data_IF_284860276822
#
_entry.id   IF_284860276822
#
_cell.length_a   1.000
_cell.length_b   1.000
_cell.length_c   1.000
_cell.angle_alpha   90.00
_cell.angle_beta   90.00
_cell.angle_gamma   90.00
#
_symmetry.space_group_name_H-M   'P 1'
#
loop_
_entity.id
_entity.type
_entity.pdbx_description
1 polymer ?
#
# COMPACT_ATOMS: atom_id res chain seq x y z
N UNK A 1 -3.03 -2.19 -28.51
CA UNK A 1 -3.99 -1.43 -28.31
C UNK A 1 -5.65 -1.84 -27.44
N UNK A 2 -6.11 -2.53 -28.68
CA UNK A 2 -7.61 -3.24 -28.21
C UNK A 2 -7.16 -4.43 -27.17
N UNK A 3 -6.19 -5.45 -27.47
CA UNK A 3 -6.08 -6.05 -26.23
C UNK A 3 -5.87 -5.65 -24.64
N UNK A 4 -5.21 -4.90 -24.48
CA UNK A 4 -4.78 -3.97 -23.59
C UNK A 4 -6.31 -3.58 -22.62
N UNK A 5 -7.29 -2.81 -23.44
CA UNK A 5 -8.45 -2.35 -23.14
C UNK A 5 -8.94 -3.26 -22.90
N UNK A 6 -9.68 -4.51 -23.63
CA UNK A 6 -10.23 -5.88 -23.17
C UNK A 6 -9.79 -6.70 -21.55
N UNK A 7 -8.31 -6.08 -21.44
CA UNK A 7 -8.14 -6.67 -20.31
C UNK A 7 -7.92 -5.35 -18.94
N UNK A 8 -8.35 -4.19 -19.45
CA UNK A 8 -8.40 -2.97 -18.48
C UNK A 8 -9.04 -3.29 -16.82
N UNK A 9 -10.14 -3.80 -17.37
CA UNK A 9 -10.92 -4.24 -15.43
C UNK A 9 -10.47 -5.75 -15.10
N UNK A 10 -10.08 -6.73 -15.94
CA UNK A 10 -9.03 -7.69 -14.98
C UNK A 10 -8.26 -7.09 -14.77
N UNK A 11 -7.36 -6.17 -15.13
CA UNK A 11 -6.29 -5.99 -14.20
C UNK A 11 -6.44 -4.63 -13.15
N UNK A 12 -7.45 -3.85 -13.15
CA UNK A 12 -6.76 -2.51 -12.69
C UNK A 12 -7.99 -2.84 -11.16
N UNK A 13 -8.99 -4.11 -11.52
CA UNK A 13 -9.81 -4.19 -10.48
C UNK A 13 -8.96 -4.22 -9.06
N UNK A 14 -8.30 -5.51 -9.71
CA UNK A 14 -7.78 -7.06 -8.28
C UNK A 14 -6.90 -5.17 -7.65
N UNK A 15 -5.75 -4.09 -8.53
CA UNK A 15 -5.01 -4.15 -8.35
C UNK A 15 -5.57 -2.61 -7.27
N UNK A 16 -6.77 -1.83 -8.04
CA UNK A 16 -7.38 -0.72 -7.37
C UNK A 16 -7.65 -0.96 -5.65
N UNK A 17 -7.94 -2.41 -5.76
CA UNK A 17 -8.51 -2.54 -4.65
C UNK A 17 -7.21 -2.80 -3.38
N UNK A 18 -6.30 -3.67 -3.88
CA UNK A 18 -4.78 -3.85 -3.31
C UNK A 18 -4.40 -2.31 -2.67
N UNK A 19 -4.58 -1.32 -3.40
CA UNK A 19 -4.05 -0.21 -3.45
C UNK A 19 -4.55 0.95 -2.53
N UNK A 20 -6.11 0.35 -2.11
CA UNK A 20 -7.00 0.97 -1.38
C UNK A 20 -7.00 0.60 -0.11
N UNK A 21 -6.17 -0.94 -0.03
CA UNK A 21 -5.79 -1.65 1.22
C UNK A 21 -4.36 -1.88 1.29
N UNK A 22 -3.65 -1.28 2.30
CA UNK A 22 -2.51 -1.50 2.38
C UNK A 22 -2.09 -2.96 3.06
N UNK A 23 -2.62 -3.06 4.26
CA UNK A 23 -2.46 -4.72 4.64
C UNK A 23 -2.66 -5.55 3.50
N UNK A 24 -4.03 -5.66 2.98
CA UNK A 24 -4.14 -6.58 1.83
C UNK A 24 -2.88 -6.77 0.90
N UNK A 25 -2.60 -5.15 0.55
CA UNK A 25 -1.44 -5.43 -0.09
C UNK A 25 0.35 -5.78 -0.06
N UNK A 26 0.42 -5.51 1.17
CA UNK A 26 1.70 -5.84 2.27
C UNK A 26 1.45 -7.34 2.59
N UNK A 27 0.35 -8.09 2.50
CA UNK A 27 0.30 -9.70 2.60
C UNK A 27 0.22 -10.37 1.67
N UNK A 28 0.23 -9.85 0.30
CA UNK A 28 0.18 -10.14 -1.21
C UNK A 28 1.80 -10.10 -1.70
N UNK A 29 2.13 -9.08 -1.29
CA UNK A 29 3.33 -8.79 -2.03
C UNK A 29 4.27 -9.50 -1.35
N UNK A 30 4.28 -9.84 0.36
CA UNK A 30 5.33 -10.74 0.61
C UNK A 30 5.08 -12.26 0.55
N UNK A 31 3.82 -12.30 0.63
CA UNK A 31 3.68 -14.02 0.12
C UNK A 31 4.21 -14.70 -1.44
N UNK A 32 4.53 -13.58 -2.43
CA UNK A 32 4.22 -13.73 -3.87
C UNK A 32 6.33 -13.57 -3.98
N UNK A 33 6.51 -12.34 -2.92
CA UNK A 33 8.09 -12.04 -2.95
C UNK A 33 8.98 -13.36 -3.04
N UNK A 34 10.07 -13.22 -3.79
CA UNK A 34 10.75 -14.58 -3.90
C UNK A 34 10.61 -15.54 -4.28
N UNK A 35 9.06 -15.81 -4.65
CA UNK A 35 8.50 -16.87 -4.99
C UNK A 35 8.06 -16.77 -6.20
N UNK A 36 7.30 -16.32 -6.18
CA UNK A 36 6.82 -15.47 -7.81
C UNK A 36 7.15 -15.02 -9.02
N UNK A 37 8.32 -14.01 -7.92
CA UNK A 37 8.93 -12.36 -8.45
C UNK A 37 10.01 -12.33 -7.82
N UNK A 38 11.07 -12.00 -8.51
CA UNK A 38 12.27 -11.13 -7.88
C UNK A 38 12.63 -9.50 -8.85
N UNK A 39 12.89 -9.03 -7.78
CA UNK A 39 13.59 -7.48 -9.02
C UNK A 39 15.25 -7.31 -8.83
N UNK A 40 15.34 -7.55 -10.01
CA UNK A 40 17.15 -7.59 -10.43
C UNK A 40 16.83 -6.23 -11.20
N UNK A 41 18.26 -4.82 -10.91
CA UNK A 41 18.58 -4.16 -11.16
C UNK A 41 17.19 -2.96 -11.71
N UNK A 42 16.07 -3.37 -10.71
CA UNK A 42 15.15 -1.80 -10.29
C UNK A 42 13.87 -2.96 -11.48
N UNK A 43 14.26 -3.65 -11.84
CA UNK A 43 12.92 -4.26 -12.71
C UNK A 43 12.24 -5.48 -11.90
N UNK A 44 11.32 -6.04 -12.26
CA UNK A 44 10.34 -7.07 -12.39
C UNK A 44 10.38 -8.21 -13.11
N UNK A 45 11.45 -9.81 -12.61
CA UNK A 45 11.94 -10.80 -12.94
C UNK A 45 10.91 -12.18 -12.27
N UNK A 46 9.92 -12.12 -13.36
CA UNK A 46 9.03 -13.14 -12.87
C UNK A 46 9.09 -14.54 -13.33
N UNK A 47 9.46 -15.63 -11.97
CA UNK A 47 9.74 -16.69 -11.92
C UNK A 47 8.39 -17.69 -12.41
N UNK A 48 7.39 -17.37 -12.03
CA UNK A 48 5.85 -17.85 -11.71
C UNK A 48 5.31 -17.09 -13.20
N UNK A 49 4.61 -17.50 -14.37
CA UNK A 49 3.36 -16.56 -14.84
C UNK A 49 2.41 -15.78 -14.17
N UNK A 50 2.55 -14.20 -14.56
CA UNK A 50 1.93 -13.49 -13.95
C UNK A 50 0.70 -13.49 -13.84
N UNK A 51 -0.06 -13.73 -15.02
CA UNK A 51 -1.51 -14.83 -15.38
C UNK A 51 -2.13 -15.78 -13.95
N UNK A 52 -1.45 -16.76 -13.81
CA UNK A 52 -1.48 -17.37 -13.02
C UNK A 52 -1.21 -16.48 -11.75
N UNK A 53 -0.58 -15.75 -11.46
CA UNK A 53 -0.26 -14.98 -9.85
C UNK A 53 -1.63 -14.10 -9.81
N UNK A 54 -1.92 -13.19 -10.92
CA UNK A 54 -3.25 -12.55 -11.06
C UNK A 54 -4.79 -13.27 -10.54
N UNK A 55 -5.01 -14.46 -11.32
CA UNK A 55 -5.82 -15.20 -10.96
C UNK A 55 -5.85 -16.24 -9.92
N UNK A 56 -4.43 -15.71 -8.50
CA UNK A 56 -4.63 -16.22 -7.38
C UNK A 56 -4.95 -14.69 -6.51
N UNK A 57 -4.44 -13.90 -7.09
CA UNK A 57 -4.98 -12.40 -6.57
C UNK A 57 -6.59 -12.25 -6.42
N UNK A 58 -6.87 -12.59 -7.49
CA UNK A 58 -8.50 -12.97 -7.52
C UNK A 58 -9.14 -13.71 -6.44
N UNK A 59 -8.45 -15.08 -6.49
CA UNK A 59 -8.46 -15.69 -4.85
C UNK A 59 -8.54 -15.11 -3.56
N UNK A 60 -6.97 -14.37 -3.55
CA UNK A 60 -6.95 -13.57 -2.84
C UNK A 60 -7.81 -12.44 -1.78
N UNK A 61 -8.25 -12.08 -3.06
CA UNK A 61 -9.19 -10.60 -2.80
C UNK A 61 -11.17 -11.59 -3.02
N UNK A 62 -10.97 -12.66 -2.80
CA UNK A 62 -12.55 -13.51 -2.57
C UNK A 62 -13.22 -12.78 -3.54
N UNK A 63 -12.48 -12.36 -5.06
CA UNK A 63 -13.08 -11.98 -5.76
C UNK A 63 -14.06 -13.34 -7.03
N UNK A 64 -13.74 -14.32 -6.42
CA UNK A 64 -13.91 -15.61 -6.87
C UNK A 64 -15.74 -15.48 -7.59
N UNK A 65 -16.52 -15.79 -8.75
CA UNK A 65 -17.60 -15.88 -9.46
C UNK A 65 -18.27 -17.18 -7.79
N UNK A 66 -19.17 -16.49 -7.49
CA UNK A 66 -20.10 -16.86 -5.94
C UNK A 66 -21.48 -16.68 -5.77
N UNK A 67 -22.24 -17.72 -5.42
CA UNK A 67 -23.45 -17.55 -5.80
C UNK A 67 -24.17 -16.90 -4.86
N UNK A 68 -25.05 -15.46 -5.51
CA UNK A 68 -25.49 -14.32 -4.90
C UNK A 68 -24.86 -12.95 -4.29
N UNK A 69 -23.21 -13.67 -5.14
CA UNK A 69 -22.40 -12.08 -4.86
C UNK A 69 -22.99 -11.09 -5.58
N UNK A 70 -22.58 -9.99 -5.60
CA UNK A 70 -23.11 -8.56 -6.51
C UNK A 70 -22.14 -8.60 -6.98
N UNK A 71 -21.95 -7.69 -8.49
CA UNK A 71 -21.28 -7.47 -9.30
C UNK A 71 -20.35 -7.13 -8.79
N UNK A 72 -19.92 -6.16 -7.86
CA UNK A 72 -18.72 -5.32 -7.23
C UNK A 72 -17.92 -6.10 -6.39
N UNK A 73 -18.48 -7.59 -6.00
CA UNK A 73 -17.73 -8.01 -5.05
C UNK A 73 -17.14 -9.52 -5.74
N UNK A 74 -17.48 -9.52 -6.78
CA UNK A 74 -16.90 -11.06 -7.77
C UNK A 74 -16.56 -10.33 -9.21
N UNK A 75 -15.70 -11.46 -9.86
CA UNK A 75 -15.00 -11.08 -11.05
C UNK A 75 -16.45 -11.52 -11.75
N UNK A 76 -16.10 -10.39 -13.00
CA UNK A 76 -16.99 -10.16 -14.25
C UNK A 76 -16.59 -11.18 -15.21
N UNK A 77 -18.23 -12.21 -15.46
CA UNK A 77 -18.48 -12.61 -16.53
C UNK A 77 -16.90 -12.88 -17.69
N UNK A 78 -17.07 -11.31 -18.24
CA UNK A 78 -16.32 -11.30 -19.55
C UNK A 78 -14.74 -11.67 -18.76
N UNK A 79 -14.72 -10.61 -17.80
CA UNK A 79 -13.41 -11.04 -17.18
C UNK A 79 -12.88 -11.96 -16.91
N UNK A 80 -13.77 -13.23 -16.22
CA UNK A 80 -13.39 -14.55 -15.78
C UNK A 80 -13.38 -15.29 -16.93
N UNK A 81 -14.01 -15.24 -18.19
CA UNK A 81 -14.03 -15.82 -19.63
C UNK A 81 -12.75 -15.31 -20.21
N UNK A 82 -12.15 -14.37 -20.03
CA UNK A 82 -10.87 -14.01 -20.78
C UNK A 82 -9.34 -14.67 -19.64
N UNK A 83 -9.69 -14.48 -18.03
CA UNK A 83 -8.75 -15.05 -17.70
C UNK A 83 -8.66 -17.00 -18.08
N UNK A 84 -9.77 -17.44 -17.89
CA UNK A 84 -9.95 -18.97 -18.13
C UNK A 84 -9.62 -19.01 -19.30
N UNK A 85 -9.88 -18.36 -20.58
CA UNK A 85 -8.80 -18.68 -21.80
C UNK A 85 -7.47 -18.34 -22.34
N UNK A 86 -6.91 -17.64 -20.94
CA UNK A 86 -5.49 -17.61 -20.85
C UNK A 86 -4.59 -18.73 -20.28
N UNK A 87 -5.80 -18.85 -19.06
CA UNK A 87 -5.00 -20.14 -18.48
C UNK A 87 -4.64 -21.29 -18.77
N UNK A 88 -6.11 -21.57 -19.92
CA UNK A 88 -5.96 -23.33 -20.57
C UNK A 88 -4.81 -22.75 -21.60
N UNK A 89 -4.56 -21.38 -22.62
CA UNK A 89 -3.74 -21.22 -23.56
C UNK A 89 -2.53 -21.81 -22.90
N UNK A 90 -1.84 -21.53 -21.75
CA UNK A 90 -0.93 -22.08 -20.66
C UNK A 90 -0.62 -23.39 -20.74
N UNK A 91 -1.81 -23.57 -20.09
CA UNK A 91 -1.90 -25.57 -19.85
C UNK A 91 -2.29 -26.39 -20.82
N UNK A 92 -2.64 -25.69 -22.21
CA UNK A 92 -2.20 -26.42 -23.11
C UNK A 92 -1.24 -26.53 -23.71
N UNK A 93 -0.49 -25.15 -23.91
CA UNK A 93 1.13 -25.65 -24.24
C UNK A 93 2.05 -25.80 -23.42
N UNK A 94 2.02 -25.93 -22.52
CA UNK A 94 2.99 -26.50 -21.19
C UNK A 94 2.65 -28.02 -21.18
N UNK A 95 1.32 -28.78 -21.35
CA UNK A 95 0.80 -30.17 -21.74
C UNK A 95 1.49 -30.85 -23.41
N UNK A 96 1.52 -29.68 -24.60
CA UNK A 96 1.96 -29.92 -25.63
C UNK A 96 3.16 -30.36 -25.62
N UNK A 97 4.30 -29.56 -24.77
CA UNK A 97 5.90 -29.26 -24.50
C UNK A 97 5.95 -30.35 -23.78
N UNK A 98 5.44 -31.08 -22.75
CA UNK A 98 5.48 -31.76 -22.15
C UNK A 98 6.35 -31.48 -20.61
N UNK A 99 6.18 -29.88 -20.38
CA UNK A 99 6.81 -29.39 -18.98
C UNK A 99 5.19 -28.90 -18.54
N UNK A 100 5.64 -29.12 -16.99
CA UNK A 100 4.54 -28.40 -15.75
C UNK A 100 5.22 -27.38 -14.81
N UNK A 101 4.89 -25.97 -15.71
CA UNK A 101 5.46 -24.85 -14.95
C UNK A 101 5.03 -24.53 -13.51
N UNK A 102 3.77 -25.27 -13.13
CA UNK A 102 3.39 -24.97 -12.13
C UNK A 102 3.53 -25.70 -10.58
N UNK A 103 3.75 -27.16 -11.40
CA UNK A 103 4.12 -28.22 -10.34
C UNK A 103 5.81 -27.64 -10.26
N UNK A 104 7.00 -27.31 -11.26
CA UNK A 104 7.92 -27.03 -11.32
C UNK A 104 7.77 -26.05 -9.95
N UNK A 105 6.92 -25.04 -9.87
CA UNK A 105 6.87 -23.76 -8.78
C UNK A 105 6.77 -24.54 -7.82
N UNK A 106 5.67 -25.32 -7.19
CA UNK A 106 4.90 -25.56 -5.84
C UNK A 106 6.27 -26.45 -5.60
N UNK A 107 7.16 -27.32 -6.35
CA UNK A 107 8.21 -28.15 -5.81
C UNK A 107 8.99 -27.13 -4.94
N UNK A 108 9.42 -26.19 -6.02
CA UNK A 108 10.71 -24.87 -5.40
C UNK A 108 10.47 -24.53 -3.98
N UNK A 109 9.39 -24.57 -3.51
CA UNK A 109 8.65 -24.00 -2.01
C UNK A 109 8.15 -25.03 -1.65
N UNK A 110 8.65 -26.23 -1.60
CA UNK A 110 8.71 -27.59 -0.71
C UNK A 110 10.06 -27.90 -0.06
N UNK A 111 10.67 -27.76 -0.34
CA UNK A 111 12.40 -28.25 -0.45
C UNK A 111 13.21 -27.21 -0.38
N UNK A 112 14.07 -27.28 0.90
CA UNK A 112 15.31 -26.15 0.75
C UNK A 112 16.30 -26.18 -0.08
N UNK A 113 15.97 -25.42 -1.19
CA UNK A 113 16.11 -23.69 -1.65
C UNK A 113 17.29 -24.55 -3.25
N UNK A 114 17.47 -25.51 -3.30
CA UNK A 114 18.92 -25.64 -4.38
C UNK A 114 18.22 -26.60 -5.80
N UNK A 115 16.91 -26.71 -6.30
CA UNK A 115 16.87 -27.35 -7.08
C UNK A 115 15.31 -26.55 -7.84
N UNK A 116 14.94 -25.59 -8.66
CA UNK A 116 14.26 -24.88 -8.99
C UNK A 116 14.94 -25.01 -10.45
N UNK A 117 14.11 -25.53 -11.05
CA UNK A 117 14.21 -25.40 -12.70
C UNK A 117 13.82 -24.14 -13.55
N UNK A 118 13.59 -23.51 -12.72
CA UNK A 118 12.98 -21.90 -13.48
C UNK A 118 12.23 -21.93 -14.57
N UNK A 119 11.35 -23.14 -14.52
CA UNK A 119 10.50 -23.37 -15.98
C UNK A 119 9.92 -22.89 -16.80
N UNK A 120 8.83 -21.94 -16.03
CA UNK A 120 8.46 -20.61 -16.80
C UNK A 120 9.34 -19.38 -16.82
N UNK A 121 10.94 -18.99 -16.66
CA UNK A 121 11.29 -18.36 -17.20
C UNK A 121 11.97 -18.74 -18.68
N UNK A 122 12.85 -20.45 -18.19
CA UNK A 122 13.10 -20.84 -19.65
C UNK A 122 12.03 -20.78 -20.89
N UNK A 123 10.79 -21.09 -20.49
CA UNK A 123 9.64 -21.10 -21.57
C UNK A 123 9.15 -19.67 -22.39
N UNK A 124 9.46 -18.66 -21.12
CA UNK A 124 8.71 -16.80 -21.27
C UNK A 124 9.95 -16.68 -22.29
N UNK A 125 11.23 -16.91 -22.04
CA UNK A 125 12.89 -16.55 -22.76
C UNK A 125 12.51 -17.51 -24.37
N UNK A 126 11.92 -18.49 -24.32
CA UNK A 126 11.84 -19.52 -25.03
C UNK A 126 10.87 -18.86 -26.51
N UNK A 127 9.44 -18.57 -26.00
CA UNK A 127 8.60 -17.39 -26.58
C UNK A 127 8.82 -16.32 -26.70
N UNK A 128 9.98 -15.65 -26.24
CA UNK A 128 10.82 -14.25 -27.10
C UNK A 128 11.69 -14.30 -27.97
N UNK A 129 12.27 -15.68 -27.70
CA UNK A 129 13.34 -16.19 -28.88
C UNK A 129 12.69 -15.65 -30.43
N UNK A 130 13.67 -15.23 -31.82
CA UNK A 130 13.66 -15.16 -32.29
C UNK A 130 13.33 -15.99 -33.28
N UNK A 131 13.95 -16.80 -33.39
CA UNK A 131 14.32 -18.61 -33.68
C UNK A 131 13.05 -19.41 -33.14
N UNK A 132 13.04 -20.18 -33.17
CA UNK A 132 12.12 -21.34 -33.28
C UNK A 132 12.84 -22.40 -32.17
N UNK A 133 12.99 -22.28 -30.71
CA UNK A 133 14.20 -22.87 -30.25
C UNK A 133 13.54 -24.97 -29.98
N UNK A 134 12.38 -24.97 -30.44
CA UNK A 134 11.39 -25.97 -30.04
C UNK A 134 12.01 -27.16 -31.32
N UNK A 135 12.55 -26.39 -32.24
CA UNK A 135 12.63 -27.21 -33.64
C UNK A 135 13.73 -27.82 -33.66
N UNK A 136 14.00 -29.47 -33.97
CA UNK A 136 15.10 -30.06 -34.30
C UNK A 136 15.37 -31.11 -33.03
N UNK A 137 15.15 -31.46 -31.84
CA UNK A 137 15.03 -32.10 -30.92
C UNK A 137 14.43 -32.43 -30.04
N UNK A 138 13.47 -34.27 -29.44
CA UNK A 138 12.54 -34.10 -28.74
C UNK A 138 12.62 -33.86 -27.23
N UNK A 139 12.29 -33.82 -26.49
CA UNK A 139 10.41 -33.66 -26.31
C UNK A 139 10.34 -32.55 -27.07
N UNK A 140 10.53 -31.52 -27.35
CA UNK A 140 10.26 -29.91 -27.88
C UNK A 140 9.99 -30.13 -29.48
N UNK A 141 10.68 -31.04 -30.72
CA UNK A 141 9.53 -31.53 -31.75
C UNK A 141 8.65 -31.52 -32.11
N UNK A 142 7.63 -30.55 -31.50
CA UNK A 142 6.41 -30.50 -31.47
C UNK A 142 5.68 -29.72 -32.28
N UNK A 143 6.16 -28.69 -32.31
CA UNK A 143 6.16 -27.19 -32.50
C UNK A 143 6.71 -26.59 -34.45
N UNK A 144 5.87 -26.58 -35.15
CA UNK A 144 6.13 -26.19 -36.28
C UNK A 144 6.56 -24.54 -36.39
N UNK A 145 7.37 -23.62 -37.21
CA UNK A 145 7.34 -22.11 -37.29
C UNK A 145 5.91 -21.39 -37.03
N UNK A 146 5.12 -22.42 -37.73
CA UNK A 146 3.55 -21.34 -37.88
C UNK A 146 2.79 -21.36 -37.00
N UNK A 147 2.99 -22.33 -35.91
CA UNK A 147 2.04 -22.81 -34.33
C UNK A 147 3.08 -21.98 -33.62
N UNK A 148 4.64 -22.33 -34.03
CA UNK A 148 5.30 -21.70 -33.02
C UNK A 148 5.10 -19.97 -32.86
N UNK A 149 4.90 -19.15 -34.20
CA UNK A 149 4.72 -17.87 -34.27
C UNK A 149 3.46 -17.21 -33.33
N UNK A 150 2.76 -18.45 -33.75
CA UNK A 150 0.73 -18.45 -33.35
C UNK A 150 1.09 -18.50 -31.78
N UNK A 151 2.23 -18.97 -31.32
CA UNK A 151 1.72 -19.26 -29.79
C UNK A 151 2.52 -18.00 -28.76
N UNK A 152 3.73 -17.49 -29.98
CA UNK A 152 4.43 -16.28 -29.21
C UNK A 152 3.17 -14.94 -29.83
N UNK A 153 3.09 -14.93 -30.16
CA UNK A 153 1.77 -13.68 -30.86
C UNK A 153 0.41 -13.76 -29.63
N UNK A 154 0.40 -15.16 -28.99
CA UNK A 154 -0.56 -15.14 -28.13
C UNK A 154 0.05 -14.95 -26.64
N UNK A 155 0.94 -15.44 -26.44
CA UNK A 155 1.92 -15.43 -25.21
C UNK A 155 2.05 -13.33 -24.78
N UNK A 156 2.49 -13.22 -26.09
CA UNK A 156 2.89 -11.78 -25.97
C UNK A 156 1.40 -10.51 -25.60
N UNK A 157 0.41 -11.30 -26.48
CA UNK A 157 -1.32 -10.71 -26.17
C UNK A 157 -1.64 -11.15 -24.48
N UNK A 158 -1.56 -12.11 -24.01
CA UNK A 158 -1.46 -12.71 -22.73
C UNK A 158 -0.48 -11.89 -21.77
N UNK A 159 0.63 -11.38 -22.55
CA UNK A 159 1.65 -10.69 -21.39
C UNK A 159 1.02 -9.09 -21.39
N UNK A 160 0.60 -8.80 -22.26
CA UNK A 160 0.43 -7.45 -22.87
C UNK A 160 -1.04 -7.09 -21.16
N UNK A 161 -0.61 -5.62 -20.39
CA UNK A 161 -0.92 -4.83 -19.71
C UNK A 161 -0.24 -5.69 -17.87
N UNK A 162 -0.10 -6.64 -18.68
CA UNK A 162 0.79 -7.45 -16.77
C UNK A 162 2.04 -6.18 -15.91
N UNK A 163 2.58 -5.40 -16.64
CA UNK A 163 3.47 -4.60 -16.48
C UNK A 163 2.51 -3.17 -15.27
N UNK A 164 1.48 -3.82 -15.48
CA UNK A 164 0.48 -3.26 -14.17
C UNK A 164 0.82 -3.54 -12.66
N UNK A 165 1.04 -5.27 -12.56
CA UNK A 165 1.01 -5.63 -11.51
C UNK A 165 2.92 -5.14 -11.10
N UNK A 166 3.63 -5.79 -12.42
CA UNK A 166 4.94 -4.92 -12.15
C UNK A 166 5.27 -3.57 -11.29
N UNK A 167 3.97 -2.11 -11.77
CA UNK A 167 4.66 -1.43 -11.30
C UNK A 167 3.93 -1.40 -9.86
N UNK A 168 2.74 -2.10 -9.27
CA UNK A 168 2.11 -2.58 -8.22
C UNK A 168 3.37 -3.23 -7.26
N UNK A 169 4.31 -3.85 -7.81
CA UNK A 169 5.66 -4.58 -7.26
C UNK A 169 6.56 -3.76 -6.95
N UNK A 170 6.86 -2.71 -7.69
CA UNK A 170 7.32 -2.19 -7.75
C UNK A 170 7.53 -0.75 -6.67
N UNK A 171 6.10 -0.45 -6.56
CA UNK A 171 5.38 0.39 -5.35
C UNK A 171 5.96 -0.32 -3.79
N UNK A 172 5.50 -1.54 -4.12
CA UNK A 172 5.61 -2.49 -2.67
C UNK A 172 7.50 -2.06 -2.20
N UNK A 173 8.51 -2.52 -3.13
CA UNK A 173 9.69 -2.31 -3.19
C UNK A 173 10.44 -0.64 -2.38
N UNK A 174 9.20 0.26 -3.04
CA UNK A 174 10.10 1.47 -3.09
C UNK A 174 9.67 1.95 -1.37
N UNK A 175 8.62 1.58 -0.87
CA UNK A 175 8.18 1.28 0.47
C UNK A 175 8.86 0.39 1.05
N UNK A 176 9.54 -0.11 0.80
CA UNK A 176 10.50 -1.28 1.32
C UNK A 176 9.16 -1.97 1.92
N UNK A 177 8.52 -2.43 1.70
CA UNK A 177 7.06 -3.58 2.16
C UNK A 177 7.99 -4.84 2.16
N UNK A 178 8.81 -5.44 0.95
CA UNK A 178 9.79 -6.42 0.61
C UNK A 178 10.89 -6.83 1.61
N UNK A 179 11.03 -5.91 2.50
CA UNK A 179 11.73 -6.02 2.99
C UNK A 179 11.48 -6.97 4.33
N UNK A 180 10.33 -7.17 4.73
CA UNK A 180 9.73 -7.70 5.44
C UNK A 180 9.65 -9.08 5.31
N UNK A 181 10.56 -9.92 6.47
CA UNK A 181 10.44 -11.50 6.03
C UNK A 181 9.88 -11.96 7.50
N UNK A 182 10.00 -13.39 7.16
CA UNK A 182 9.83 -14.37 8.68
C UNK A 182 10.84 -15.39 8.52
N UNK A 183 11.72 -15.35 9.54
CA UNK A 183 12.88 -16.52 9.55
C UNK A 183 12.58 -17.56 10.19
N UNK A 184 13.34 -18.54 9.81
CA UNK A 184 13.03 -20.03 9.93
C UNK A 184 12.39 -20.41 11.60
N UNK A 185 12.44 -19.51 12.46
CA UNK A 185 11.53 -19.46 13.86
C UNK A 185 9.79 -19.31 13.64
N UNK A 186 9.70 -18.63 12.48
CA UNK A 186 8.48 -18.64 12.17
C UNK A 186 8.53 -16.66 13.02
N UNK A 187 9.73 -15.97 13.27
CA UNK A 187 9.68 -14.72 13.87
C UNK A 187 9.48 -13.78 12.71
N UNK A 188 8.97 -12.81 12.77
CA UNK A 188 8.57 -11.65 12.16
C UNK A 188 9.98 -10.59 12.24
N UNK A 189 10.88 -10.70 10.84
CA UNK A 189 11.71 -10.11 10.77
C UNK A 189 11.71 -8.66 10.11
N UNK A 190 11.39 -8.11 11.23
CA UNK A 190 11.15 -6.17 10.75
C UNK A 190 12.16 -5.40 10.40
N UNK A 191 12.43 -4.44 8.92
CA UNK A 191 13.55 -3.73 8.66
C UNK A 191 14.19 -2.87 9.62
N UNK A 192 15.02 -2.55 10.02
CA UNK A 192 16.12 -1.93 11.20
C UNK A 192 15.69 -0.44 11.03
N UNK A 193 15.09 -0.10 9.92
CA UNK A 193 15.43 1.49 9.49
C UNK A 193 13.26 1.55 10.11
N UNK A 194 12.38 0.89 10.22
CA UNK A 194 11.06 0.96 11.25
C UNK A 194 11.50 0.91 12.71
N UNK A 195 12.52 0.66 13.08
CA UNK A 195 13.23 0.13 14.24
C UNK A 195 13.51 1.45 15.00
N UNK A 196 14.49 2.33 14.41
CA UNK A 196 14.83 3.55 14.78
C UNK A 196 13.91 4.55 15.46
N UNK A 197 13.57 4.34 16.60
CA UNK A 197 13.22 5.80 17.36
C UNK A 197 13.02 7.18 16.65
N UNK A 198 13.59 7.65 16.34
CA UNK A 198 13.49 8.87 15.26
C UNK A 198 12.87 8.53 14.18
N UNK A 199 13.09 7.60 13.00
CA UNK A 199 12.10 7.07 12.35
C UNK A 199 10.87 6.92 12.60
N UNK A 200 10.77 6.42 13.37
CA UNK A 200 9.38 5.90 14.32
C UNK A 200 8.50 7.29 14.56
N UNK A 201 9.31 8.22 15.36
CA UNK A 201 8.68 9.51 15.86
C UNK A 201 7.89 9.83 14.44
N UNK A 202 8.76 10.56 13.16
CA UNK A 202 8.23 10.72 12.26
C UNK A 202 7.20 9.74 11.45
N UNK A 203 6.88 8.43 11.65
CA UNK A 203 5.97 7.90 11.18
C UNK A 203 4.95 7.62 11.52
N UNK A 204 4.69 7.78 13.31
CA UNK A 204 3.53 8.29 13.87
C UNK A 204 3.04 9.65 13.57
N UNK A 205 4.00 10.67 13.32
CA UNK A 205 3.36 11.91 13.27
C UNK A 205 2.62 12.09 11.51
N UNK A 206 3.50 11.13 10.61
CA UNK A 206 2.94 11.56 9.16
C UNK A 206 1.51 10.70 9.19
N UNK A 207 0.89 9.68 10.09
CA UNK A 207 0.08 8.47 10.13
C UNK A 207 -0.94 9.08 10.94
N UNK A 208 -0.43 10.29 11.95
CA UNK A 208 -1.79 10.89 13.09
C UNK A 208 -2.64 11.59 12.20
N UNK A 209 -3.77 11.49 12.40
CA UNK A 209 -4.81 12.68 11.76
C UNK A 209 -4.80 13.99 11.75
N UNK A 210 -4.48 14.62 10.92
CA UNK A 210 -4.42 16.12 10.91
C UNK A 210 -5.34 16.77 12.00
N UNK A 211 -5.09 17.80 12.85
CA UNK A 211 -5.37 18.34 14.18
C UNK A 211 -6.82 19.06 13.70
N UNK A 212 -7.96 18.77 13.89
CA UNK A 212 -9.46 19.11 13.73
C UNK A 212 -9.20 20.61 14.39
N UNK A 213 -8.43 21.08 15.08
CA UNK A 213 -8.50 22.77 15.97
C UNK A 213 -7.76 23.85 14.58
N UNK A 214 -8.22 24.65 14.63
CA UNK A 214 -7.07 25.79 13.88
C UNK A 214 -6.52 25.85 14.42
N UNK A 215 -4.99 25.65 14.06
CA UNK A 215 -3.74 25.22 14.53
C UNK A 215 -3.25 26.39 15.77
N UNK A 216 -3.85 27.66 15.39
CA UNK A 216 -3.34 28.76 16.14
C UNK A 216 -4.71 29.48 17.46
N UNK A 217 -5.51 28.53 17.66
CA UNK A 217 -6.56 28.56 18.79
C UNK A 217 -6.70 27.19 19.85
N UNK A 218 -6.69 27.12 20.98
CA UNK A 218 -7.55 26.75 21.73
C UNK A 218 -8.57 27.06 22.42
N UNK A 219 -9.54 26.26 21.98
CA UNK A 219 -11.13 26.46 22.93
C UNK A 219 -11.51 25.57 23.41
N UNK A 220 -12.95 25.94 24.30
CA UNK A 220 -13.53 25.39 25.21
C UNK A 220 -13.86 23.86 24.90
N UNK A 221 -14.03 22.56 24.94
CA UNK A 221 -14.09 21.60 25.06
C UNK A 221 -15.72 21.19 24.96
N UNK A 222 -16.34 21.69 25.84
CA UNK A 222 -17.11 21.92 26.44
C UNK A 222 -18.17 22.94 26.83
N UNK A 223 -19.62 23.63 27.52
CA UNK A 223 -20.04 24.42 28.06
C UNK A 223 -20.26 24.12 29.68
N UNK A 224 -19.68 25.35 30.43
CA UNK A 224 -19.18 25.00 31.89
C UNK A 224 -17.93 26.04 32.50
N UNK A 225 -17.89 26.17 33.56
CA UNK A 225 -17.30 27.32 34.69
C UNK A 225 -15.57 26.65 33.68
N UNK A 226 -14.99 27.94 33.88
CA UNK A 226 -13.57 27.92 33.15
C UNK A 226 -12.76 28.47 34.54
N UNK A 227 -11.59 27.75 34.30
CA UNK A 227 -10.46 27.99 36.23
C UNK A 227 -9.50 27.77 35.18
N UNK A 228 -8.51 29.04 35.48
CA UNK A 228 -7.23 28.68 34.40
C UNK A 228 -5.83 28.08 35.43
N UNK A 229 -6.37 27.87 37.34
CA UNK A 229 -5.88 27.43 37.74
C UNK A 229 -6.91 26.10 38.91
N UNK A 230 -5.54 25.84 39.34
CA UNK A 230 -6.38 24.31 40.06
C UNK A 230 -7.25 24.43 41.66
N UNK A 231 -6.49 25.58 42.46
CA UNK A 231 -7.38 26.28 43.47
C UNK A 231 -6.68 27.92 43.44
N UNK A 232 -7.27 28.65 44.42
CA UNK A 232 -7.28 30.26 44.44
C UNK A 232 -5.62 30.76 44.69
N UNK A 233 -4.96 30.05 45.16
CA UNK A 233 -3.84 30.53 45.83
C UNK A 233 -2.94 29.37 44.75
N UNK A 234 -2.99 28.64 43.81
CA UNK A 234 -2.36 28.49 42.79
C UNK A 234 -1.77 29.43 41.31
N UNK A 235 -0.63 29.24 40.93
CA UNK A 235 -0.14 29.62 39.69
C UNK A 235 -1.43 29.29 38.71
N UNK A 236 -1.76 29.73 37.06
CA UNK A 236 -2.42 29.26 36.10
C UNK A 236 -1.50 28.45 35.68
N UNK A 237 -2.08 27.52 34.87
CA UNK A 237 -1.62 26.62 34.54
C UNK A 237 -1.06 26.83 33.11
N UNK A 238 -1.46 28.02 32.37
CA UNK A 238 -0.63 28.75 31.60
C UNK A 238 -0.94 30.29 31.27
N UNK A 239 0.09 30.92 31.06
CA UNK A 239 0.47 32.44 31.21
C UNK A 239 0.83 33.17 29.81
N UNK A 240 0.42 34.30 28.94
CA UNK A 240 1.31 34.68 27.92
C UNK A 240 2.47 34.65 28.02
N UNK A 241 3.33 34.03 26.70
CA UNK A 241 4.45 33.94 26.78
C UNK A 241 5.31 32.49 27.02
N UNK A 242 4.39 32.04 28.11
CA UNK A 242 4.21 30.62 28.13
C UNK A 242 4.62 29.11 27.25
N UNK A 243 5.28 28.45 27.59
CA UNK A 243 5.64 27.16 26.51
C UNK A 243 4.60 26.19 27.31
N UNK A 244 3.91 25.65 26.49
CA UNK A 244 3.54 24.19 26.98
C UNK A 244 3.68 23.04 26.33
N UNK A 245 3.95 21.71 27.14
CA UNK A 245 4.17 20.41 26.20
C UNK A 245 3.12 19.58 26.26
N UNK A 246 3.21 18.85 25.20
CA UNK A 246 1.62 17.82 24.99
C UNK A 246 1.34 17.10 25.98
N UNK A 247 0.01 16.89 26.87
CA UNK A 247 -0.25 16.35 27.75
C UNK A 247 -0.31 17.29 29.36
N UNK A 248 0.55 18.35 28.85
CA UNK A 248 -0.09 19.13 30.12
C UNK A 248 -1.15 19.92 30.23
N UNK A 249 -2.00 20.09 31.34
CA UNK A 249 -3.21 20.65 31.86
C UNK A 249 -2.63 22.35 31.52
N UNK A 250 -4.26 22.57 30.67
CA UNK A 250 -4.57 24.03 30.27
C UNK A 250 -5.37 24.78 31.08
N UNK A 251 -6.17 23.91 31.39
CA UNK A 251 -7.34 24.85 32.07
C UNK A 251 -8.41 23.57 32.97
N UNK A 252 -9.14 24.20 33.88
CA UNK A 252 -10.22 22.90 34.44
C UNK A 252 -11.27 23.84 33.96
N UNK A 253 -12.46 23.06 33.57
CA UNK A 253 -13.88 23.34 32.85
C UNK A 253 -14.69 22.50 34.09
N UNK A 254 -15.46 23.39 34.90
CA UNK A 254 -16.35 22.61 35.78
C UNK A 254 -17.90 22.59 34.96
N UNK A 255 -18.35 21.07 35.09
CA UNK A 255 -19.63 21.04 34.67
C UNK A 255 -20.37 19.88 35.59
N UNK A 256 -21.54 20.74 35.89
CA UNK A 256 -22.17 19.18 37.22
C UNK A 256 -21.51 19.35 38.34
N UNK A 257 -20.85 20.47 39.06
CA UNK A 257 -19.81 19.70 40.10
C UNK A 257 -18.74 19.06 39.85
N UNK A 258 -18.17 18.71 38.71
CA UNK A 258 -17.05 17.96 37.95
C UNK A 258 -16.07 18.55 37.48
N UNK A 259 -15.16 18.68 38.26
CA UNK A 259 -13.76 19.92 37.83
C UNK A 259 -12.74 18.50 36.49
N UNK A 260 -12.80 19.22 35.57
CA UNK A 260 -12.59 18.46 34.82
C UNK A 260 -11.20 19.46 34.14
N UNK A 261 -9.66 18.00 33.76
CA UNK A 261 -8.38 19.15 33.75
C UNK A 261 -8.62 18.66 32.03
N UNK A 262 -8.67 19.87 31.18
CA UNK A 262 -8.14 19.93 29.41
C UNK A 262 -6.80 20.02 29.63
N UNK A 263 -6.48 18.52 28.89
CA UNK A 263 -4.80 18.63 28.35
C UNK A 263 -4.39 19.34 27.37
N UNK A 264 -2.82 19.81 26.91
CA UNK A 264 -2.95 20.16 25.50
C UNK A 264 -2.39 18.89 24.87
N UNK A 265 -3.15 19.12 23.67
CA UNK A 265 -3.19 18.06 22.24
C UNK A 265 -1.66 17.88 21.11
N UNK A 266 -1.59 19.35 21.47
CA UNK A 266 -0.25 19.63 20.89
C UNK A 266 1.24 20.61 22.07
N UNK A 267 2.12 20.75 21.34
CA UNK A 267 3.38 21.75 22.29
C UNK A 267 3.66 22.78 21.47
N UNK A 268 3.51 24.20 22.47
CA UNK A 268 3.23 25.50 21.37
C UNK A 268 3.45 26.73 22.92
N UNK A 269 3.33 27.83 22.03
CA UNK A 269 3.66 29.08 23.13
C UNK A 269 1.97 29.58 23.21
N UNK A 270 1.64 30.01 24.36
CA UNK A 270 0.33 31.09 24.37
C UNK A 270 1.18 32.40 23.62
N UNK A 271 0.12 32.92 23.16
CA UNK A 271 0.17 34.07 22.22
C UNK A 271 -1.00 35.51 23.25
N UNK A 272 -2.08 34.90 23.67
CA UNK A 272 -2.90 35.68 24.22
C UNK A 272 -4.04 34.74 24.84
N UNK A 273 -4.50 35.49 25.70
CA UNK A 273 -5.17 34.79 26.82
C UNK A 273 -6.49 35.82 25.97
N UNK A 274 -7.72 35.04 25.74
CA UNK A 274 -8.78 35.56 25.01
C UNK A 274 -10.18 35.95 25.98
N UNK A 275 -9.75 34.78 27.24
CA UNK A 275 -11.25 35.15 28.06
C UNK A 275 -10.80 36.29 29.14
N UNK A 276 -11.73 36.86 29.23
CA UNK A 276 -11.80 38.08 30.40
C UNK A 276 -12.01 37.40 31.61
N UNK A 277 -10.41 37.21 32.91
CA UNK A 277 -10.72 36.86 33.89
C UNK A 277 -10.15 35.16 34.26
N UNK A 278 -9.72 34.88 35.54
CA UNK A 278 -8.95 34.21 35.91
C UNK A 278 -9.55 33.07 36.37
N UNK A 279 -10.96 33.07 36.79
CA UNK A 279 -12.08 32.05 37.39
C UNK A 279 -13.40 32.10 37.07
N UNK A 280 -14.29 31.10 37.09
CA UNK A 280 -15.46 31.42 37.58
C UNK A 280 -16.48 31.85 36.16
N UNK A 281 -15.60 32.20 35.18
CA UNK A 281 -16.73 32.71 33.59
C UNK A 281 -17.21 30.98 32.99
N UNK A 282 -18.11 31.55 32.55
CA UNK A 282 -19.11 30.68 31.66
C UNK A 282 -19.27 30.60 30.74
N UNK A 283 -17.97 29.61 30.27
CA UNK A 283 -18.01 29.92 28.51
C UNK A 283 -18.90 28.53 27.89
N UNK A 284 -19.28 28.60 26.51
CA UNK A 284 -19.36 27.97 25.45
C UNK A 284 -18.85 26.63 25.13
N UNK A 285 -19.04 25.40 24.06
CA UNK A 285 -18.31 24.91 23.90
C UNK A 285 -18.01 25.23 22.31
N UNK A 286 -16.67 25.29 22.22
CA UNK A 286 -15.87 25.86 20.77
C UNK A 286 -15.64 27.54 20.92
N UNK A 287 -15.91 28.17 21.93
CA UNK A 287 -15.33 29.29 22.56
C UNK A 287 -14.01 29.46 22.56
N UNK A 288 -13.32 30.48 21.72
CA UNK A 288 -12.23 30.51 22.12
C UNK A 288 -11.43 31.00 23.43
N UNK A 289 -10.03 29.82 23.74
CA UNK A 289 -9.74 30.42 25.32
C UNK A 289 -8.33 31.21 24.93
N UNK A 290 -7.39 30.56 24.46
CA UNK A 290 -6.27 31.44 24.35
C UNK A 290 -5.79 31.13 22.64
N UNK A 291 -5.10 31.95 22.46
CA UNK A 291 -4.42 32.19 20.58
C UNK A 291 -2.64 31.63 21.06
N UNK A 292 -2.71 30.37 20.30
CA UNK A 292 -1.14 30.13 20.46
C UNK A 292 -0.13 29.78 19.29
N UNK A 293 0.47 29.90 19.28
CA UNK A 293 1.56 29.56 18.09
C UNK A 293 2.02 28.06 18.41
N UNK A 294 1.81 27.10 17.43
CA UNK A 294 2.35 25.66 17.89
C UNK A 294 3.46 25.53 17.50
N UNK A 295 4.73 24.47 18.47
CA UNK A 295 5.75 24.87 17.78
C UNK A 295 6.28 24.04 16.52
N UNK A 296 5.12 23.42 16.18
CA UNK A 296 5.06 22.59 14.62
C UNK A 296 4.15 23.35 13.92
N UNK A 297 4.85 24.26 12.99
CA UNK A 297 4.12 24.51 11.89
C UNK A 297 3.82 23.50 10.86
N UNK A 298 2.18 23.33 10.34
CA UNK A 298 1.58 22.81 9.67
C UNK A 298 1.87 23.45 8.22
N UNK A 299 2.59 22.33 7.85
CA UNK A 299 2.99 22.83 5.95
C UNK A 299 1.94 22.53 5.14
N UNK A 300 0.57 23.25 5.03
CA UNK A 300 -0.34 22.92 4.07
C UNK A 300 0.31 22.89 2.38
N UNK A 301 0.61 21.88 2.06
CA UNK A 301 0.52 21.54 0.65
C UNK A 301 -0.23 22.21 -0.26
N UNK A 302 0.31 22.89 -1.25
CA UNK A 302 -1.00 23.28 -1.97
C UNK A 302 -1.86 21.81 -2.61
N UNK A 303 -2.72 22.14 -3.49
CA UNK A 303 -3.17 21.07 -4.51
C UNK A 303 -2.76 20.68 -5.15
N UNK A 304 -2.07 21.77 -6.22
CA UNK A 304 -1.13 21.95 -7.48
C UNK A 304 0.26 21.33 -6.79
N UNK A 305 1.23 21.60 -5.66
CA UNK A 305 2.11 20.94 -5.29
C UNK A 305 1.84 19.31 -4.92
N UNK A 306 0.59 18.68 -4.72
CA UNK A 306 0.56 17.63 -4.14
C UNK A 306 0.60 17.19 -5.44
N UNK A 307 -0.29 17.89 -6.73
CA UNK A 307 -0.53 16.84 -7.85
C UNK A 307 0.63 16.58 -8.62
N UNK A 308 1.78 18.07 -8.52
CA UNK A 308 3.07 18.16 -9.61
C UNK A 308 4.06 16.82 -8.73
N UNK A 309 4.31 16.38 -7.65
CA UNK A 309 4.95 15.16 -6.72
C UNK A 309 4.07 14.30 -6.93
N UNK A 310 3.31 13.59 -6.85
CA UNK A 310 2.34 12.59 -7.72
C UNK A 310 2.33 12.26 -9.28
N UNK A 311 2.96 13.49 -9.83
CA UNK A 311 2.55 12.94 -11.08
C UNK A 311 4.61 13.09 -11.43
N UNK A 312 5.33 13.89 -10.59
CA UNK A 312 6.43 12.79 -10.45
C UNK A 312 6.69 11.52 -10.29
N UNK A 313 6.68 11.63 -9.44
CA UNK A 313 6.37 10.28 -8.55
C UNK A 313 6.19 9.08 -9.57
N UNK A 314 4.89 9.17 -9.80
CA UNK A 314 3.95 8.12 -11.28
C UNK A 314 4.94 8.06 -12.37
N UNK A 315 5.81 9.40 -12.94
CA UNK A 315 6.85 9.23 -14.34
C UNK A 315 7.70 8.19 -14.03
N UNK A 316 8.89 8.40 -12.63
CA UNK A 316 9.46 8.11 -12.32
C UNK A 316 9.34 6.06 -12.14
N UNK A 317 8.21 6.06 -11.47
CA UNK A 317 7.86 4.42 -11.46
C UNK A 317 7.40 4.46 -12.68
N UNK A 318 7.16 5.01 -13.96
CA UNK A 318 6.73 4.43 -15.16
C UNK A 318 7.75 4.15 -16.05
N UNK A 319 9.03 4.84 -15.77
CA UNK A 319 10.35 4.47 -16.44
C UNK A 319 11.14 3.36 -16.15
N UNK A 320 10.66 2.88 -14.70
CA UNK A 320 11.27 1.73 -14.48
C UNK A 320 10.85 0.43 -14.86
N UNK A 321 9.65 0.32 -15.14
CA UNK A 321 8.94 -0.56 -16.37
C UNK A 321 8.91 -0.31 -17.83
N UNK A 322 9.22 0.54 -18.36
CA UNK A 322 9.55 1.00 -19.58
C UNK A 322 10.56 0.31 -20.21
N UNK A 323 10.82 -0.48 -20.66
CA UNK A 323 11.32 -2.01 -21.66
C UNK A 323 11.25 -1.69 -22.97
#
# INVERSE_FOLDING_TARGET
AETVHSKLTLLSRPVDMMMANAHAAMGWLVRYHRRAFIIENGQVKWQRNPLRVLAEMYHFLHLEDRDNAAPVQQIWPDDLTLLNRGLQFYEDLERNLGIDTEKDYLLSHSTTGENTSHLYEKLNSALLSEQNPFQGQQPFNRMDDRTYRACQAAHRGWQSGMTMLDLFILMGERAGVLDFEVDDTLAPRIPDRFRDKENQADYLKALAPPPVASADTIVAVSGGMFYSRETPDSEPYVDVGGHFDVGQPLYIIEVMKMFNKVYAEFSGTVEEILIDGDAGKVVKKGQPLFRVKPDEEIIIETEEEKAARRKKATLELLRSVAV
#
